data_IF_259606925161
#
_entry.id   IF_259606925161
#
_cell.length_a   1.000
_cell.length_b   1.000
_cell.length_c   1.000
_cell.angle_alpha   90.00
_cell.angle_beta   90.00
_cell.angle_gamma   90.00
#
_symmetry.space_group_name_H-M   'P 1'
#
loop_
_entity.id
_entity.type
_entity.pdbx_description
1 polymer ?
#
# COMPACT_ATOMS: atom_id res chain seq x y z
N UNK A 1 -0.29 -21.57 15.79
CA UNK A 1 0.90 -20.26 16.10
C UNK A 1 0.02 -19.27 15.76
N UNK A 2 -0.21 -18.45 17.00
CA UNK A 2 -0.97 -16.99 16.86
C UNK A 2 -0.25 -15.92 17.08
N UNK A 3 -0.56 -15.47 16.12
CA UNK A 3 0.44 -13.76 15.41
C UNK A 3 0.47 -12.93 17.09
N UNK A 4 1.70 -12.47 16.65
CA UNK A 4 2.15 -12.08 17.86
C UNK A 4 1.83 -10.63 17.83
N UNK A 5 1.29 -10.20 19.00
CA UNK A 5 0.92 -9.28 20.11
C UNK A 5 1.33 -7.99 20.12
N UNK A 6 1.19 -7.10 19.83
CA UNK A 6 2.11 -6.07 20.05
C UNK A 6 1.42 -4.94 20.98
N UNK A 7 2.11 -4.82 22.38
CA UNK A 7 1.68 -3.70 22.98
C UNK A 7 2.11 -2.20 22.72
N UNK A 8 2.84 -2.28 22.22
CA UNK A 8 3.32 -0.64 21.47
C UNK A 8 3.63 -0.66 20.52
N UNK A 9 3.69 0.63 19.53
CA UNK A 9 4.14 0.55 18.32
C UNK A 9 5.81 1.46 18.67
N UNK A 10 6.40 0.44 18.17
CA UNK A 10 7.75 0.94 18.19
C UNK A 10 8.55 0.93 19.37
N UNK A 11 7.88 0.24 20.08
CA UNK A 11 8.13 0.10 21.72
C UNK A 11 8.22 1.71 22.55
N UNK A 12 7.50 2.60 21.89
CA UNK A 12 7.65 4.05 22.36
C UNK A 12 6.05 4.53 22.35
N UNK A 13 5.21 4.25 21.39
CA UNK A 13 4.10 5.24 21.59
C UNK A 13 2.65 3.90 21.12
N UNK A 14 1.53 4.50 21.96
CA UNK A 14 0.37 3.98 21.40
C UNK A 14 0.10 3.28 20.44
N UNK A 15 -0.15 2.37 20.31
CA UNK A 15 -1.57 1.79 18.83
C UNK A 15 -1.92 2.45 18.26
N UNK A 16 -2.87 3.46 18.96
CA UNK A 16 -3.55 4.28 18.28
C UNK A 16 -2.88 5.33 17.11
N UNK A 17 -2.11 6.09 18.08
CA UNK A 17 -1.13 6.93 17.58
C UNK A 17 0.32 6.02 16.65
N UNK A 18 0.25 4.91 16.50
CA UNK A 18 0.77 4.23 15.65
C UNK A 18 0.45 3.92 13.77
N UNK A 19 -1.06 3.60 14.13
CA UNK A 19 -2.20 3.32 13.08
C UNK A 19 -2.27 4.78 12.50
N UNK A 20 -2.35 5.95 13.20
CA UNK A 20 -2.73 6.75 12.38
C UNK A 20 -1.13 7.45 11.55
N UNK A 21 0.07 7.55 12.38
CA UNK A 21 1.69 7.87 12.20
C UNK A 21 1.32 6.78 10.22
N UNK A 22 1.43 5.44 10.67
CA UNK A 22 1.95 5.06 9.59
C UNK A 22 0.70 4.54 8.18
N UNK A 23 -0.78 5.15 8.59
CA UNK A 23 -1.50 5.72 7.56
C UNK A 23 -1.53 6.98 6.98
N UNK A 24 -0.80 7.80 7.67
CA UNK A 24 -0.72 9.36 7.22
C UNK A 24 0.71 8.93 6.47
N UNK A 25 1.92 8.49 7.10
CA UNK A 25 2.99 8.19 6.15
C UNK A 25 2.65 6.96 4.60
N UNK A 26 1.77 6.05 4.69
CA UNK A 26 1.65 5.20 3.66
C UNK A 26 0.86 5.91 2.71
N UNK A 27 -0.54 7.03 2.67
CA UNK A 27 -1.27 7.77 2.13
C UNK A 27 -0.17 8.93 1.45
N UNK A 28 0.91 9.71 2.14
CA UNK A 28 1.79 10.90 1.46
C UNK A 28 2.75 9.60 1.01
N UNK A 29 3.23 8.69 1.14
CA UNK A 29 4.38 8.03 0.18
C UNK A 29 3.51 7.64 -1.26
N UNK A 30 1.86 7.25 -1.00
CA UNK A 30 1.24 6.87 -2.08
C UNK A 30 0.93 7.35 -2.77
N UNK A 31 -0.02 9.41 -2.27
CA UNK A 31 0.57 10.09 -2.92
C UNK A 31 1.45 10.65 -4.01
N UNK A 32 2.64 11.12 -3.18
CA UNK A 32 4.24 11.22 -3.77
C UNK A 32 4.55 10.55 -5.09
N UNK A 33 4.30 8.85 -4.60
CA UNK A 33 4.25 8.11 -5.97
C UNK A 33 3.27 8.35 -7.18
N UNK A 34 2.08 8.64 -6.75
CA UNK A 34 1.29 9.12 -8.00
C UNK A 34 1.38 9.89 -8.72
N UNK A 35 2.46 11.68 -8.01
CA UNK A 35 2.82 12.52 -8.77
C UNK A 35 3.74 12.35 -9.94
N UNK A 36 4.71 11.61 -9.13
CA UNK A 36 5.64 11.05 -9.91
C UNK A 36 5.12 10.11 -11.33
N UNK A 37 4.60 8.89 -11.03
CA UNK A 37 3.44 8.74 -12.12
C UNK A 37 2.84 9.57 -13.13
N UNK A 38 2.35 10.24 -12.32
CA UNK A 38 2.01 11.73 -13.71
C UNK A 38 3.20 12.54 -14.01
N UNK A 39 3.92 12.30 -13.91
CA UNK A 39 4.93 13.33 -15.04
C UNK A 39 6.02 12.04 -15.80
N UNK A 40 5.71 10.76 -15.25
CA UNK A 40 6.42 9.61 -16.63
C UNK A 40 5.23 9.88 -17.64
N UNK A 41 3.85 9.58 -17.39
CA UNK A 41 2.88 9.45 -18.27
C UNK A 41 2.86 10.70 -19.09
N UNK A 42 2.85 11.77 -18.71
CA UNK A 42 3.78 12.89 -19.48
C UNK A 42 4.62 12.94 -20.28
N UNK A 43 5.48 12.44 -19.92
CA UNK A 43 7.10 11.94 -20.56
C UNK A 43 6.57 11.56 -22.02
N UNK A 44 5.81 10.10 -21.23
CA UNK A 44 5.57 8.87 -22.20
C UNK A 44 4.46 9.45 -23.58
N UNK A 45 3.83 10.75 -23.21
CA UNK A 45 2.65 11.31 -24.08
C UNK A 45 3.18 12.17 -25.04
N UNK A 46 4.61 13.21 -24.53
CA UNK A 46 5.01 13.82 -25.44
C UNK A 46 6.24 12.85 -26.45
N UNK A 47 6.70 11.83 -25.43
CA UNK A 47 7.70 11.05 -26.39
C UNK A 47 6.25 9.99 -27.46
N UNK A 48 5.53 9.87 -27.26
CA UNK A 48 4.78 9.46 -28.22
C UNK A 48 4.49 10.33 -29.60
N UNK A 49 3.79 11.40 -29.41
CA UNK A 49 3.80 12.65 -30.55
C UNK A 49 4.64 12.75 -31.21
N UNK A 50 6.04 12.94 -31.01
CA UNK A 50 7.36 12.98 -31.46
C UNK A 50 7.57 12.26 -32.57
N UNK A 51 6.72 10.81 -32.27
CA UNK A 51 7.75 9.50 -32.98
C UNK A 51 6.93 9.37 -33.89
N UNK A 52 5.56 9.71 -34.64
CA UNK A 52 4.93 9.16 -35.28
C UNK A 52 4.40 8.06 -36.17
N UNK A 53 5.77 7.36 -36.64
CA UNK A 53 5.80 6.46 -37.77
C UNK A 53 6.11 5.29 -37.41
N UNK A 54 6.48 4.63 -36.11
CA UNK A 54 6.63 3.49 -35.74
C UNK A 54 6.76 2.60 -34.48
N UNK A 55 6.04 3.25 -33.81
CA UNK A 55 6.29 2.97 -32.05
C UNK A 55 4.51 2.81 -31.27
N UNK A 56 3.71 3.27 -32.33
CA UNK A 56 2.59 3.39 -31.49
C UNK A 56 1.63 2.09 -31.04
N UNK A 57 1.89 1.22 -31.27
CA UNK A 57 1.46 -0.38 -30.11
C UNK A 57 1.80 -0.25 -28.97
N UNK A 58 2.97 -0.43 -28.54
CA UNK A 58 3.77 -0.33 -27.58
C UNK A 58 3.39 0.76 -26.69
N UNK A 59 3.84 1.99 -26.82
CA UNK A 59 3.68 3.46 -26.62
C UNK A 59 2.33 3.97 -25.73
N UNK A 60 1.35 3.21 -26.19
CA UNK A 60 -0.37 3.16 -26.30
C UNK A 60 -0.60 2.52 -25.10
N UNK A 61 -0.53 1.10 -25.07
CA UNK A 61 -0.10 0.26 -23.90
C UNK A 61 0.37 0.15 -22.56
N UNK A 62 1.54 1.30 -22.66
CA UNK A 62 2.30 1.20 -21.62
C UNK A 62 1.66 3.16 -21.18
N UNK A 63 1.30 3.94 -21.78
CA UNK A 63 0.53 4.58 -21.13
C UNK A 63 -0.79 4.78 -20.52
N UNK A 64 -1.78 3.63 -21.36
CA UNK A 64 -2.56 3.42 -20.22
C UNK A 64 -2.51 2.17 -19.46
N UNK A 65 -1.62 1.62 -19.57
CA UNK A 65 -1.03 1.02 -18.15
C UNK A 65 -0.62 1.84 -16.56
N UNK A 66 -0.18 3.37 -17.41
CA UNK A 66 0.52 4.15 -16.29
C UNK A 66 -0.91 5.03 -15.73
N UNK A 67 -1.47 5.43 -16.63
CA UNK A 67 -2.56 5.86 -16.34
C UNK A 67 -4.20 5.42 -15.26
N UNK A 68 -3.83 4.15 -15.67
CA UNK A 68 -4.43 3.49 -14.53
C UNK A 68 -3.95 2.89 -13.31
N UNK A 69 -2.47 2.46 -13.27
CA UNK A 69 -1.63 2.99 -11.94
C UNK A 69 -1.93 4.12 -11.23
N UNK A 70 -2.41 5.26 -12.06
CA UNK A 70 -2.43 6.37 -11.12
C UNK A 70 -3.79 6.53 -10.50
N UNK A 71 -5.24 5.97 -11.24
CA UNK A 71 -6.57 5.74 -10.75
C UNK A 71 -6.41 4.55 -9.50
N UNK A 72 -5.42 3.89 -9.40
CA UNK A 72 -5.01 2.66 -8.26
C UNK A 72 -5.03 3.50 -7.46
N UNK A 73 -3.90 3.96 -7.37
CA UNK A 73 -3.15 4.77 -6.53
C UNK A 73 -4.08 6.01 -5.65
N UNK A 74 -4.46 6.56 -6.73
CA UNK A 74 -5.95 7.59 -6.22
C UNK A 74 -6.98 6.81 -5.10
N UNK A 75 -7.34 5.94 -5.54
CA UNK A 75 -8.24 4.81 -4.82
C UNK A 75 -7.32 4.12 -3.59
N UNK A 76 -6.42 3.82 -3.49
CA UNK A 76 -5.00 3.35 -2.33
C UNK A 76 -5.44 4.73 -1.48
N UNK A 77 -5.40 5.88 -1.82
CA UNK A 77 -4.88 7.17 -0.85
C UNK A 77 -6.18 7.42 -0.30
N UNK A 78 -7.53 7.54 -1.27
CA UNK A 78 -8.92 7.53 -0.16
C UNK A 78 -9.29 6.28 0.75
N UNK A 79 -9.02 5.19 0.43
CA UNK A 79 -8.93 3.83 1.50
C UNK A 79 -7.72 3.88 2.80
N UNK A 80 -7.03 4.85 2.20
CA UNK A 80 -5.84 4.93 3.62
C UNK A 80 -6.24 6.06 4.42
N UNK A 81 -6.99 7.40 3.63
CA UNK A 81 -7.77 8.32 4.47
C UNK A 81 -9.16 7.65 5.29
N UNK A 82 -9.73 6.82 4.75
CA UNK A 82 -10.77 6.16 5.67
C UNK A 82 -10.24 5.65 6.63
N UNK A 83 -8.94 4.85 6.72
CA UNK A 83 -8.53 4.14 7.50
C UNK A 83 -7.96 4.61 8.94
N UNK A 84 -7.22 5.82 8.36
CA UNK A 84 -7.27 7.06 9.39
C UNK A 84 -8.05 7.25 9.76
N UNK A 85 -9.18 7.66 9.44
CA UNK A 85 -10.48 8.69 9.78
C UNK A 85 -11.26 7.41 11.02
N UNK A 86 -11.12 6.37 10.27
CA UNK A 86 -11.81 4.72 11.10
C UNK A 86 -10.97 4.69 12.32
N UNK A 87 -9.76 4.61 12.37
CA UNK A 87 -8.65 4.92 13.84
C UNK A 87 -8.91 5.80 14.68
N UNK A 88 -8.98 7.24 13.83
CA UNK A 88 -9.75 8.25 14.74
C UNK A 88 -10.98 7.86 15.89
N UNK A 89 -11.89 7.63 14.87
CA UNK A 89 -13.06 7.84 15.23
C UNK A 89 -13.64 6.15 16.23
N UNK A 90 -12.56 5.44 16.27
CA UNK A 90 -12.42 3.82 17.09
C UNK A 90 -13.69 3.11 16.58
N UNK A 91 -13.85 3.21 15.22
CA UNK A 91 -14.68 2.19 14.26
C UNK A 91 -13.90 0.87 13.70
N UNK A 92 -14.18 0.10 14.91
CA UNK A 92 -13.58 -1.37 15.05
C UNK A 92 -14.30 -2.17 13.73
N UNK A 93 -15.17 -2.31 13.50
CA UNK A 93 -16.02 -2.78 12.00
C UNK A 93 -15.18 -2.28 10.47
N UNK A 94 -14.72 -1.12 10.92
CA UNK A 94 -14.16 -0.51 9.18
C UNK A 94 -12.77 -0.84 9.69
N UNK A 95 -11.84 -0.93 10.44
CA UNK A 95 -10.75 -1.42 10.82
C UNK A 95 -10.38 -3.02 10.27
N UNK A 96 -11.32 -3.72 11.01
CA UNK A 96 -11.36 -5.17 10.66
C UNK A 96 -11.40 -5.20 9.19
N UNK A 97 -12.81 -4.30 8.67
CA UNK A 97 -12.55 -4.72 6.84
C UNK A 97 -11.14 -4.60 5.89
N UNK A 98 -10.96 -3.35 6.41
CA UNK A 98 -9.52 -2.51 6.10
C UNK A 98 -8.27 -3.91 6.28
N UNK A 99 -8.23 -4.37 7.31
CA UNK A 99 -7.39 -5.50 7.58
C UNK A 99 -7.34 -6.64 6.96
N UNK A 100 -8.46 -7.45 6.68
CA UNK A 100 -9.18 -8.58 5.67
C UNK A 100 -8.51 -7.93 4.76
N UNK A 101 -8.88 -6.97 4.06
CA UNK A 101 -8.33 -6.50 2.55
C UNK A 101 -7.64 -6.69 2.58
N UNK A 102 -6.22 -5.72 3.51
CA UNK A 102 -5.22 -5.26 3.17
C UNK A 102 -4.46 -6.97 3.37
N UNK A 103 -4.59 -8.04 4.08
CA UNK A 103 -4.29 -9.45 4.20
C UNK A 103 -4.28 -10.19 3.08
N UNK A 104 -5.64 -10.22 2.24
CA UNK A 104 -5.58 -10.53 1.15
C UNK A 104 -4.57 -9.90 -0.26
N UNK A 105 -4.62 -8.42 0.21
CA UNK A 105 -3.58 -8.04 -0.88
C UNK A 105 -2.55 -8.41 -0.67
N UNK A 106 -1.91 -8.65 0.42
CA UNK A 106 -0.38 -9.39 0.75
C UNK A 106 0.19 -10.50 0.54
N UNK A 107 -1.43 -11.23 0.45
CA UNK A 107 -1.41 -12.56 -0.07
C UNK A 107 -1.02 -12.73 -1.79
N UNK A 108 -1.81 -12.31 -2.37
CA UNK A 108 -1.90 -12.03 -3.89
C UNK A 108 -0.33 -11.44 -4.23
N UNK A 109 0.04 -10.10 -3.53
CA UNK A 109 1.48 -9.64 -3.80
C UNK A 109 2.23 -10.47 -3.53
N UNK A 110 2.51 -11.98 -2.89
CA UNK A 110 3.50 -12.52 -2.58
C UNK A 110 3.83 -13.31 -3.68
N UNK A 111 2.23 -13.75 -4.03
CA UNK A 111 2.32 -15.17 -5.18
C UNK A 111 2.79 -14.33 -6.47
N UNK A 112 2.67 -12.89 -6.76
CA UNK A 112 3.06 -11.84 -7.83
C UNK A 112 4.64 -11.85 -7.73
N UNK A 113 5.10 -12.02 -6.64
CA UNK A 113 6.63 -11.98 -6.25
C UNK A 113 7.44 -13.15 -6.30
N UNK A 114 6.73 -14.69 -5.92
CA UNK A 114 7.53 -15.55 -6.43
C UNK A 114 7.23 -16.03 -7.71
N UNK A 115 6.36 -15.46 -8.47
CA UNK A 115 6.65 -15.70 -10.06
C UNK A 115 7.57 -14.83 -10.82
N UNK A 116 7.97 -13.81 -10.10
CA UNK A 116 8.74 -13.00 -10.53
C UNK A 116 10.48 -12.74 -10.03
N UNK A 117 10.57 -13.86 -8.72
CA UNK A 117 11.55 -13.72 -7.95
C UNK A 117 12.62 -13.95 -8.93
N UNK A 118 12.66 -15.20 -9.68
CA UNK A 118 13.66 -15.64 -10.99
C UNK A 118 13.83 -14.46 -11.80
N UNK A 119 13.66 -13.59 -12.22
CA UNK A 119 13.21 -12.89 -13.26
C UNK A 119 14.41 -11.37 -12.62
N UNK A 120 14.29 -11.31 -11.21
CA UNK A 120 14.89 -9.95 -10.93
C UNK A 120 15.84 -9.61 -11.07
N UNK A 121 16.77 -8.75 -11.13
CA UNK A 121 18.03 -8.40 -9.98
C UNK A 121 17.85 -8.60 -8.62
N UNK A 122 18.97 -8.90 -8.34
CA UNK A 122 19.14 -8.97 -6.37
C UNK A 122 18.99 -7.67 -5.95
N UNK A 123 19.47 -6.40 -6.63
CA UNK A 123 18.54 -4.65 -5.87
C UNK A 123 17.31 -5.10 -5.67
N UNK A 124 16.36 -5.23 -6.92
CA UNK A 124 15.24 -5.47 -6.89
C UNK A 124 14.72 -6.63 -5.61
N UNK A 125 15.09 -7.88 -5.76
CA UNK A 125 14.85 -8.74 -4.81
C UNK A 125 14.64 -8.66 -3.67
N UNK A 126 15.64 -7.54 -2.94
CA UNK A 126 15.69 -6.73 -2.16
C UNK A 126 15.01 -5.27 -1.57
N UNK A 127 14.81 -5.18 -2.18
CA UNK A 127 13.89 -3.59 -2.32
C UNK A 127 12.19 -4.84 -2.42
N UNK A 128 12.03 -5.26 -2.97
CA UNK A 128 10.56 -6.16 -2.65
C UNK A 128 10.07 -7.02 -1.21
N UNK A 129 11.56 -7.67 -0.92
CA UNK A 129 11.62 -8.09 0.80
C UNK A 129 11.44 -6.98 1.50
N UNK A 130 12.22 -5.86 1.45
CA UNK A 130 12.24 -5.17 2.49
C UNK A 130 10.52 -4.27 2.65
N UNK A 131 10.09 -4.04 1.45
CA UNK A 131 8.50 -3.69 0.94
C UNK A 131 7.30 -4.80 1.61
N UNK A 132 7.77 -6.12 1.92
CA UNK A 132 6.95 -7.31 1.83
C UNK A 132 7.18 -7.26 3.73
N UNK A 133 7.96 -6.96 4.53
CA UNK A 133 8.56 -7.02 5.80
C UNK A 133 7.34 -5.43 6.38
N UNK A 134 7.62 -4.78 5.47
CA UNK A 134 6.68 -3.41 6.13
C UNK A 134 5.18 -3.32 6.33
N UNK A 135 5.25 -3.45 4.82
CA UNK A 135 3.89 -4.26 4.85
C UNK A 135 2.95 -5.24 6.00
N UNK A 136 3.89 -6.31 5.97
CA UNK A 136 3.62 -7.34 6.83
C UNK A 136 3.50 -6.48 8.69
N UNK A 137 4.53 -6.11 9.06
CA UNK A 137 4.53 -4.89 10.24
C UNK A 137 3.26 -4.11 10.24
N UNK A 138 2.57 -3.81 9.15
CA UNK A 138 1.66 -2.70 9.67
C UNK A 138 0.52 -3.33 9.55
N UNK A 139 0.20 -4.79 9.04
CA UNK A 139 -0.70 -5.56 9.49
C UNK A 139 -1.09 -6.04 10.73
N UNK A 140 0.31 -6.21 11.48
CA UNK A 140 0.43 -6.84 13.25
C UNK A 140 -0.04 -5.58 13.63
N UNK A 141 0.57 -4.62 13.28
CA UNK A 141 0.44 -3.15 14.00
C UNK A 141 -1.17 -2.85 13.81
N UNK A 142 -1.92 -3.06 12.92
CA UNK A 142 -3.62 -2.55 13.08
C UNK A 142 -4.41 -4.03 13.52
N UNK A 143 -3.34 -5.11 13.78
CA UNK A 143 -4.32 -6.61 14.24
C UNK A 143 -4.35 -6.12 15.47
N UNK A 144 -3.06 -5.77 16.44
CA UNK A 144 -2.84 -5.82 17.54
C UNK A 144 -3.63 -4.20 18.06
N UNK A 145 -3.82 -3.49 17.46
CA UNK A 145 -4.64 -2.48 17.59
C UNK A 145 -5.96 -2.14 17.74
N UNK A 146 -6.64 -3.58 16.93
CA UNK A 146 -8.40 -3.55 16.73
C UNK A 146 -8.53 -5.20 17.73
N UNK A 147 -7.07 -5.66 18.77
CA UNK A 147 -7.18 -6.54 19.42
C UNK A 147 -7.43 -5.41 21.09
N UNK A 148 -6.72 -4.41 21.09
CA UNK A 148 -6.98 -3.27 21.84
C UNK A 148 -8.43 -2.67 22.18
N UNK A 149 -8.56 -2.38 21.17
CA UNK A 149 -9.61 -1.76 21.11
C UNK A 149 -11.48 -2.96 21.74
N UNK A 150 -10.67 -4.25 21.37
CA UNK A 150 -12.05 -5.20 21.29
C UNK A 150 -11.90 -5.51 22.72
N UNK A 151 -10.74 -5.04 23.26
CA UNK A 151 -10.48 -6.12 25.03
C UNK A 151 -10.74 -4.35 25.78
N UNK A 152 -10.22 -3.89 25.54
CA UNK A 152 -10.80 -2.15 25.87
C UNK A 152 -12.33 -2.16 26.17
N UNK A 153 -13.04 -2.20 25.00
CA UNK A 153 -14.32 -2.18 24.44
C UNK A 153 -15.13 -3.81 25.19
N UNK A 154 -15.36 -3.74 26.00
CA UNK A 154 -16.24 -4.92 26.61
C UNK A 154 -17.52 -4.70 25.51
N UNK A 155 -17.69 -6.07 25.10
CA UNK A 155 -18.31 -6.54 24.33
C UNK A 155 -19.05 -8.02 25.37
#
# INVERSE_FOLDING_TARGET
MELPVLDKFCFIFDLRTGCIIMGIINSILTFVLAVILITFAVDIKDAAESKKDDMDGMSSVVYTIVILIVVLLFLKFLLDLIFVWAVYKERSGIIKKYCIFWIVFLVLFIIGFLKTLFHMGAGHVIAQILFLAENFYYIVVIRSYLISINEDGVL
#
